data_IF_131568716452
#
_entry.id   IF_131568716452
#
_cell.length_a   1.000
_cell.length_b   1.000
_cell.length_c   1.000
_cell.angle_alpha   90.00
_cell.angle_beta   90.00
_cell.angle_gamma   90.00
#
_symmetry.space_group_name_H-M   'P 1'
#
loop_
_entity.id
_entity.type
_entity.pdbx_description
1 polymer ?
#
# COMPACT_ATOMS: atom_id res chain seq x y z
N UNK A 1 2.76 21.71 16.84
CA UNK A 1 3.50 20.83 16.39
C UNK A 1 5.29 21.59 16.79
N UNK A 2 4.86 22.23 15.67
CA UNK A 2 6.77 23.05 15.92
C UNK A 2 6.70 23.71 16.74
N UNK A 3 5.55 24.24 17.60
CA UNK A 3 6.08 24.94 19.02
C UNK A 3 6.12 24.27 19.83
N UNK A 4 6.09 23.23 20.35
CA UNK A 4 6.32 21.82 21.15
C UNK A 4 7.48 21.58 20.22
N UNK A 5 7.93 21.68 19.71
CA UNK A 5 9.79 21.31 19.23
C UNK A 5 10.05 20.13 18.13
N UNK A 6 9.20 19.65 17.36
CA UNK A 6 8.77 19.21 16.53
C UNK A 6 9.85 19.25 15.32
N UNK A 7 10.75 18.96 14.75
CA UNK A 7 11.90 19.01 13.87
C UNK A 7 11.41 18.73 12.38
N UNK A 8 10.53 18.43 12.21
CA UNK A 8 9.86 17.12 11.14
C UNK A 8 8.47 16.96 11.38
N UNK A 9 7.31 17.63 10.50
CA UNK A 9 6.27 18.16 10.14
C UNK A 9 5.67 16.81 9.22
N UNK A 10 4.82 15.52 9.79
CA UNK A 10 4.54 14.60 8.32
C UNK A 10 3.40 15.40 7.83
N UNK A 11 2.57 15.69 6.93
CA UNK A 11 1.74 15.78 6.15
C UNK A 11 1.15 14.60 5.75
N UNK A 12 0.10 14.02 5.71
CA UNK A 12 -0.91 13.36 5.76
C UNK A 12 -1.90 13.54 5.52
N UNK A 13 -1.79 12.26 3.73
CA UNK A 13 -2.99 12.55 3.22
C UNK A 13 -3.49 10.88 2.44
N UNK A 14 -4.10 9.90 3.10
CA UNK A 14 -3.79 8.81 2.32
C UNK A 14 -4.95 8.37 1.55
N UNK A 15 -5.33 9.37 0.53
CA UNK A 15 -6.56 9.38 -0.43
C UNK A 15 -6.03 10.03 -1.75
N UNK A 16 -4.06 10.89 -1.85
CA UNK A 16 -3.76 11.22 -3.23
C UNK A 16 -3.46 10.36 -4.13
N UNK A 17 -3.18 8.88 -3.52
CA UNK A 17 -3.01 7.92 -4.50
C UNK A 17 -4.60 7.39 -5.52
N UNK A 18 -5.37 8.12 -5.27
CA UNK A 18 -6.39 7.55 -5.69
C UNK A 18 -7.47 8.97 -6.67
N UNK A 19 -6.33 9.78 -6.86
CA UNK A 19 -6.65 11.37 -7.25
C UNK A 19 -5.56 11.19 -8.52
N UNK A 20 -5.95 11.55 -9.48
CA UNK A 20 -4.94 11.65 -10.85
C UNK A 20 -4.23 12.90 -10.79
N UNK A 21 -2.98 12.81 -11.33
CA UNK A 21 -1.60 13.80 -11.25
C UNK A 21 -1.99 15.02 -11.85
N UNK A 22 -3.35 15.24 -13.11
CA UNK A 22 -3.51 16.34 -13.49
C UNK A 22 -4.57 16.73 -12.36
N UNK A 23 -5.49 16.16 -11.65
CA UNK A 23 -6.71 16.88 -10.21
C UNK A 23 -5.65 17.33 -9.70
N UNK A 24 -4.44 16.31 -9.07
CA UNK A 24 -3.26 17.15 -7.60
C UNK A 24 -2.90 18.73 -8.31
N UNK A 25 -2.22 18.11 -9.44
CA UNK A 25 -1.81 19.20 -9.88
C UNK A 25 -2.60 20.96 -9.86
N UNK A 26 -3.74 20.72 -10.26
CA UNK A 26 -4.84 21.48 -10.96
C UNK A 26 -5.60 22.26 -9.48
N UNK A 27 -5.49 21.21 -8.83
CA UNK A 27 -6.47 21.64 -7.49
C UNK A 27 -6.14 21.47 -6.22
N UNK A 28 -5.16 20.47 -6.10
CA UNK A 28 -4.37 20.16 -4.52
C UNK A 28 -3.01 20.70 -4.53
N UNK A 29 -2.19 21.06 -5.89
CA UNK A 29 -1.04 21.54 -5.15
C UNK A 29 -0.78 22.85 -4.93
N UNK A 30 -1.77 23.93 -5.33
CA UNK A 30 -1.58 25.40 -4.52
C UNK A 30 -1.94 25.01 -2.84
N UNK A 31 -2.60 24.20 -2.85
CA UNK A 31 -2.88 24.34 -1.15
C UNK A 31 -1.70 23.72 -0.40
N UNK A 32 -1.15 22.24 -0.75
CA UNK A 32 -0.58 21.57 -0.02
C UNK A 32 1.03 22.24 -0.10
N UNK A 33 1.42 23.05 -1.10
CA UNK A 33 2.52 23.88 -1.78
C UNK A 33 2.59 24.87 -0.59
N UNK A 34 1.53 25.87 -0.34
CA UNK A 34 1.68 27.04 0.68
C UNK A 34 1.49 26.15 2.31
N UNK A 35 1.38 24.95 2.33
CA UNK A 35 1.35 24.27 4.09
C UNK A 35 3.05 23.90 3.80
N UNK A 36 3.46 23.52 3.00
CA UNK A 36 5.08 23.03 2.87
C UNK A 36 5.89 24.10 3.05
N UNK A 37 5.30 25.38 2.33
CA UNK A 37 6.01 26.61 2.16
C UNK A 37 6.09 27.17 4.15
N UNK A 38 4.99 27.25 4.22
CA UNK A 38 4.59 27.49 5.88
C UNK A 38 5.53 27.06 6.53
N UNK A 39 5.43 25.47 6.68
CA UNK A 39 6.60 24.61 7.41
C UNK A 39 7.99 25.16 7.39
N UNK A 40 7.99 25.09 6.27
CA UNK A 40 9.74 25.33 5.71
C UNK A 40 10.29 27.16 6.40
N UNK A 41 8.94 28.27 6.19
CA UNK A 41 9.11 29.29 6.67
C UNK A 41 9.64 28.89 8.37
N UNK A 42 9.01 28.08 9.16
CA UNK A 42 9.31 28.00 10.42
C UNK A 42 10.86 27.64 11.00
N UNK A 43 11.45 26.78 10.09
CA UNK A 43 12.33 26.27 10.21
C UNK A 43 12.75 24.67 9.98
N UNK A 44 11.47 24.11 10.38
CA UNK A 44 11.06 22.60 10.08
C UNK A 44 11.07 21.93 8.64
N UNK A 45 11.41 20.82 8.94
CA UNK A 45 10.99 20.05 7.67
C UNK A 45 9.50 19.18 7.45
N UNK A 46 9.70 18.84 6.25
CA UNK A 46 7.91 18.61 5.82
C UNK A 46 8.52 17.28 5.41
N UNK A 47 7.52 16.13 5.57
CA UNK A 47 7.35 14.96 5.24
C UNK A 47 6.01 14.53 4.57
N UNK A 48 5.61 14.43 3.30
CA UNK A 48 4.27 13.64 2.37
C UNK A 48 4.13 12.64 2.72
N UNK A 49 2.94 11.92 3.23
CA UNK A 49 2.84 10.67 3.67
C UNK A 49 1.72 10.63 2.73
N UNK A 50 1.65 9.32 1.88
CA UNK A 50 0.70 8.90 1.10
C UNK A 50 0.49 7.30 1.08
N UNK A 51 -1.02 6.72 1.32
CA UNK A 51 -1.30 5.18 1.34
C UNK A 51 -1.14 4.45 0.04
N UNK A 52 -1.75 3.43 0.00
CA UNK A 52 -1.29 3.17 -1.55
C UNK A 52 -0.59 3.23 -2.94
N UNK A 53 -1.25 2.51 -3.72
CA UNK A 53 0.13 2.71 -5.22
C UNK A 53 -0.10 4.42 -5.21
N UNK A 54 1.20 4.96 -4.97
CA UNK A 54 1.00 6.24 -5.15
C UNK A 54 2.30 6.99 -6.63
N UNK A 55 2.75 5.57 -7.00
CA UNK A 55 3.45 5.56 -8.38
C UNK A 55 3.19 6.72 -9.07
N UNK A 56 2.13 6.94 -9.73
CA UNK A 56 1.71 8.05 -10.65
C UNK A 56 2.19 9.42 -9.81
N UNK A 57 1.94 9.53 -8.93
CA UNK A 57 1.34 11.03 -8.00
C UNK A 57 2.62 11.59 -7.34
N UNK A 58 4.12 10.42 -7.59
CA UNK A 58 5.38 11.08 -6.87
C UNK A 58 5.86 11.92 -7.31
N UNK A 59 5.85 12.23 -9.19
CA UNK A 59 6.06 13.73 -9.54
C UNK A 59 5.40 14.56 -8.93
N UNK A 60 3.87 15.00 -9.26
CA UNK A 60 3.71 15.71 -8.81
C UNK A 60 3.56 16.17 -7.52
N UNK A 61 3.74 15.31 -6.51
CA UNK A 61 4.04 15.17 -4.96
C UNK A 61 5.55 16.21 -4.79
N UNK A 62 6.80 15.53 -5.41
CA UNK A 62 7.57 16.44 -5.52
C UNK A 62 7.32 17.48 -5.83
N UNK A 63 6.73 18.23 -7.25
CA UNK A 63 6.65 19.75 -7.18
C UNK A 63 6.05 20.51 -6.26
N UNK A 64 5.72 19.84 -4.93
CA UNK A 64 5.00 20.87 -4.19
C UNK A 64 5.36 21.15 -3.00
N UNK A 65 7.25 20.60 -3.88
CA UNK A 65 8.19 21.22 -2.73
C UNK A 65 7.88 20.32 -0.99
N UNK A 66 8.01 19.08 -0.39
CA UNK A 66 8.30 18.98 0.76
C UNK A 66 9.89 18.31 0.51
N UNK A 67 10.34 18.62 2.34
CA UNK A 67 11.79 17.57 1.87
C UNK A 67 12.15 16.05 1.70
N UNK A 68 10.60 15.56 2.09
CA UNK A 68 10.61 14.17 2.07
C UNK A 68 9.30 13.32 1.95
N UNK A 69 9.27 12.29 1.18
CA UNK A 69 7.78 11.61 0.97
C UNK A 69 8.28 10.35 1.18
N UNK A 70 7.19 9.66 1.97
CA UNK A 70 7.10 8.35 2.35
C UNK A 70 5.54 7.76 2.00
N UNK A 71 6.52 6.81 1.11
CA UNK A 71 5.19 5.49 0.51
C UNK A 71 5.02 3.94 1.14
N UNK A 72 3.89 3.89 0.79
CA UNK A 72 3.71 2.39 1.45
C UNK A 72 4.17 1.40 0.94
N UNK A 73 4.05 0.17 1.27
CA UNK A 73 4.49 -1.39 0.29
C UNK A 73 4.11 -1.40 -0.99
N UNK A 74 2.93 -0.90 -1.40
CA UNK A 74 2.37 -0.52 -3.08
C UNK A 74 3.03 -0.02 -3.82
N UNK A 75 4.16 0.72 -3.45
CA UNK A 75 4.97 1.37 -4.23
C UNK A 75 6.06 0.66 -4.14
N UNK A 76 6.48 0.88 -5.80
CA UNK A 76 7.75 0.55 -6.63
C UNK A 76 9.07 1.66 -6.15
N UNK A 77 9.57 1.68 -5.00
CA UNK A 77 10.49 2.13 -4.33
C UNK A 77 12.07 2.35 -5.08
N UNK A 78 12.23 2.03 -6.35
CA UNK A 78 13.47 2.33 -7.09
C UNK A 78 12.98 2.72 -8.02
N UNK A 79 11.87 2.43 -8.25
CA UNK A 79 11.50 3.33 -9.10
C UNK A 79 10.85 5.16 -8.80
N UNK A 80 10.20 5.41 -7.51
CA UNK A 80 10.09 6.28 -7.03
C UNK A 80 11.22 6.85 -6.61
N UNK A 81 12.23 6.26 -6.25
CA UNK A 81 13.57 6.80 -5.81
C UNK A 81 14.02 7.84 -7.00
N UNK A 82 14.10 7.21 -8.28
CA UNK A 82 14.71 7.76 -9.45
C UNK A 82 13.98 9.27 -9.55
N UNK A 83 12.61 9.42 -9.29
CA UNK A 83 12.05 10.55 -9.32
C UNK A 83 12.45 11.71 -8.37
N UNK A 84 12.29 11.04 -6.98
CA UNK A 84 12.69 11.87 -6.13
C UNK A 84 14.13 12.55 -6.09
N UNK A 85 14.90 11.48 -6.70
CA UNK A 85 16.29 12.00 -6.67
C UNK A 85 16.13 13.06 -7.38
N UNK A 86 15.71 13.46 -7.97
CA UNK A 86 15.35 14.60 -9.68
C UNK A 86 15.41 15.78 -9.17
N UNK A 87 14.48 15.57 -7.68
CA UNK A 87 13.59 16.89 -6.84
C UNK A 87 14.75 17.20 -5.25
N UNK A 88 15.87 16.38 -5.60
CA UNK A 88 16.46 16.75 -4.12
C UNK A 88 15.88 15.98 -2.91
N UNK A 89 14.25 14.83 -3.11
CA UNK A 89 13.37 14.52 -2.16
C UNK A 89 14.06 13.78 -1.28
N UNK A 90 13.86 13.37 0.11
CA UNK A 90 14.05 12.60 1.09
C UNK A 90 12.86 11.34 0.69
N UNK A 91 12.89 9.53 -0.02
CA UNK A 91 12.21 9.10 0.08
C UNK A 91 12.99 7.94 1.57
N UNK A 92 11.23 8.15 1.47
CA UNK A 92 10.91 7.09 2.92
C UNK A 92 10.10 5.57 2.52
N UNK A 93 10.10 4.87 3.42
CA UNK A 93 9.38 3.33 3.36
C UNK A 93 10.44 1.87 2.52
N UNK A 94 9.60 1.31 2.51
CA UNK A 94 8.15 0.42 2.09
C UNK A 94 7.97 -0.49 2.71
N UNK A 95 8.61 -1.02 3.98
CA UNK A 95 8.95 -2.39 4.96
C UNK A 95 7.30 -3.03 4.33
N UNK A 96 7.19 -4.02 3.82
CA UNK A 96 5.76 -4.34 4.12
C UNK A 96 5.71 -5.11 5.38
N UNK A 97 4.09 -4.24 5.65
CA UNK A 97 3.31 -4.33 7.10
C UNK A 97 3.09 -5.97 7.58
N UNK A 98 2.55 -6.55 7.01
CA UNK A 98 1.97 -7.90 7.27
C UNK A 98 3.20 -8.89 7.03
N UNK A 99 3.36 -9.15 5.84
CA UNK A 99 3.82 -10.46 5.67
C UNK A 99 5.41 -10.32 6.32
N UNK A 100 5.84 -9.09 6.20
CA UNK A 100 7.67 -9.04 6.53
C UNK A 100 7.26 -8.92 8.16
N UNK A 101 6.33 -7.63 8.81
CA UNK A 101 6.72 -7.22 10.07
C UNK A 101 6.06 -8.48 10.77
N UNK A 102 4.74 -8.18 11.04
CA UNK A 102 3.40 -9.13 11.88
C UNK A 102 3.92 -10.16 11.72
N UNK A 103 3.89 -11.27 10.38
CA UNK A 103 3.96 -12.61 10.64
C UNK A 103 5.63 -12.93 9.94
N UNK A 104 6.37 -11.90 9.56
CA UNK A 104 7.56 -12.76 9.50
C UNK A 104 8.40 -12.61 10.40
N UNK A 105 10.13 -13.42 10.08
CA UNK A 105 10.21 -12.95 11.38
C UNK A 105 12.18 -12.39 11.53
N UNK A 106 12.51 -12.72 12.31
CA UNK A 106 13.71 -11.56 12.54
C UNK A 106 14.42 -11.81 11.32
N UNK A 107 14.98 -12.90 10.32
CA UNK A 107 15.40 -12.71 9.42
C UNK A 107 14.91 -12.30 7.90
N UNK A 108 13.47 -12.54 7.97
CA UNK A 108 12.57 -11.71 6.68
C UNK A 108 12.74 -10.22 6.70
N UNK A 109 12.81 -9.35 7.88
CA UNK A 109 12.67 -8.30 8.77
C UNK A 109 14.53 -8.47 7.82
N UNK A 110 15.18 -8.70 8.25
CA UNK A 110 16.63 -8.18 7.65
C UNK A 110 16.85 -8.21 6.49
N UNK A 111 16.45 -9.80 6.01
CA UNK A 111 15.99 -9.44 4.27
C UNK A 111 15.84 -8.65 3.83
N UNK A 112 14.65 -7.75 3.77
CA UNK A 112 13.77 -6.99 3.45
C UNK A 112 14.69 -5.90 3.61
N UNK A 113 15.26 -5.00 4.50
CA UNK A 113 16.40 -3.89 4.52
C UNK A 113 17.40 -4.44 3.82
N UNK A 114 18.02 -5.13 3.91
CA UNK A 114 19.34 -5.43 3.29
C UNK A 114 18.93 -5.86 1.82
N UNK A 115 17.80 -5.86 1.51
CA UNK A 115 17.28 -6.23 -0.68
C UNK A 115 17.11 -4.59 -0.57
N UNK A 116 16.56 -3.73 0.00
CA UNK A 116 16.50 -2.36 0.17
C UNK A 116 17.76 -1.74 -0.19
N UNK A 117 18.67 -1.66 0.87
CA UNK A 117 19.84 -1.25 0.71
C UNK A 117 21.07 -2.00 -0.55
N UNK A 118 20.33 -2.58 -1.39
CA UNK A 118 21.26 -3.62 -1.89
C UNK A 118 20.80 -2.51 -3.58
N UNK A 119 19.51 -2.78 -3.38
CA UNK A 119 18.80 -1.83 -4.19
C UNK A 119 18.84 -0.64 -4.77
N UNK A 120 18.96 0.22 -3.96
CA UNK A 120 18.59 1.85 -3.66
C UNK A 120 19.94 2.34 -3.25
N UNK A 121 19.94 3.79 -4.06
CA UNK A 121 20.99 4.41 -3.35
C UNK A 121 21.06 5.24 -1.89
N UNK A 122 22.02 5.22 -1.06
CA UNK A 122 21.43 5.58 0.37
C UNK A 122 21.54 7.13 0.57
N UNK A 123 22.01 7.79 -0.37
CA UNK A 123 21.54 9.59 -0.24
C UNK A 123 20.19 9.67 -0.11
N UNK A 124 19.64 10.36 1.00
CA UNK A 124 18.23 10.72 0.72
C UNK A 124 17.16 9.76 0.69
N UNK A 125 17.58 8.59 1.64
CA UNK A 125 16.83 7.66 1.94
C UNK A 125 16.70 7.53 3.17
N UNK A 126 14.90 7.15 3.87
CA UNK A 126 15.05 6.80 4.88
C UNK A 126 14.15 5.57 4.95
N UNK A 127 14.79 3.79 5.05
CA UNK A 127 14.37 2.61 5.68
C UNK A 127 13.45 2.99 6.81
N UNK A 128 12.22 2.81 6.26
CA UNK A 128 10.47 2.45 7.39
C UNK A 128 9.73 1.83 6.64
N UNK A 129 8.94 1.66 7.59
CA UNK A 129 7.33 0.94 6.95
C UNK A 129 6.84 1.44 6.23
N UNK A 130 5.66 0.96 5.55
CA UNK A 130 5.14 1.19 4.40
C UNK A 130 3.63 2.09 5.03
N UNK A 131 3.50 1.74 6.62
CA UNK A 131 2.41 2.27 6.83
C UNK A 131 2.82 2.28 8.37
N UNK A 132 1.84 2.82 9.09
CA UNK A 132 1.68 2.49 10.64
C UNK A 132 1.69 0.80 10.81
N UNK A 133 2.53 0.51 11.99
CA UNK A 133 3.25 -0.84 11.89
C UNK A 133 1.55 -1.31 12.92
N UNK A 134 1.24 -2.60 12.19
CA UNK A 134 -0.06 -3.73 13.50
C UNK A 134 0.52 -3.35 14.59
N UNK A 135 -0.12 -3.57 15.49
CA UNK A 135 -0.36 -3.46 16.79
C UNK A 135 0.68 -4.64 17.58
N UNK A 136 -0.07 -6.10 17.00
CA UNK A 136 0.98 -7.47 16.99
C UNK A 136 2.50 -7.46 16.33
N UNK A 137 3.21 -6.44 16.07
CA UNK A 137 4.26 -6.14 15.32
C UNK A 137 5.07 -6.84 16.19
N UNK A 138 5.89 -7.96 16.42
CA UNK A 138 6.87 -8.59 16.88
C UNK A 138 7.66 -7.28 17.29
N UNK A 139 8.43 -7.12 18.75
CA UNK A 139 9.02 -6.05 18.90
C UNK A 139 10.65 -6.66 18.64
N UNK A 140 11.28 -8.00 18.34
CA UNK A 140 12.38 -8.15 17.64
C UNK A 140 12.15 -8.22 16.12
N UNK A 141 11.09 -7.80 15.20
CA UNK A 141 11.34 -7.71 14.20
C UNK A 141 11.71 -6.45 13.99
N UNK A 142 11.07 -5.29 14.73
CA UNK A 142 11.95 -4.01 14.83
C UNK A 142 13.31 -3.79 15.19
N UNK A 143 13.65 -4.62 15.69
CA UNK A 143 14.86 -4.15 16.17
C UNK A 143 15.94 -5.14 15.33
N UNK A 144 15.08 -6.74 14.58
CA UNK A 144 16.28 -6.90 13.09
C UNK A 144 15.99 -5.57 12.36
N UNK A 145 15.09 -5.00 11.83
CA UNK A 145 15.44 -3.75 11.09
C UNK A 145 16.31 -2.54 11.48
N UNK A 146 16.54 -2.22 12.66
CA UNK A 146 17.62 -1.37 12.98
C UNK A 146 18.85 -2.06 13.19
N UNK A 147 19.10 -3.23 13.35
CA UNK A 147 20.48 -4.03 13.06
C UNK A 147 20.90 -4.15 11.60
N UNK A 148 19.82 -4.40 10.98
CA UNK A 148 20.15 -4.19 9.20
C UNK A 148 20.52 -3.32 8.89
N UNK A 149 20.19 -1.97 9.12
CA UNK A 149 20.47 -0.71 8.85
C UNK A 149 21.62 -0.50 9.37
N UNK A 150 22.19 -0.54 10.39
CA UNK A 150 23.36 -0.17 11.34
C UNK A 150 24.67 -0.98 10.86
N UNK A 151 24.25 -2.84 10.86
CA UNK A 151 25.25 -3.07 10.41
C UNK A 151 25.19 -4.56 9.55
N UNK A 152 25.01 -4.30 8.18
CA UNK A 152 24.50 -4.78 6.57
C UNK A 152 25.44 -5.56 6.35
N UNK A 153 26.84 -5.49 6.55
CA UNK A 153 27.91 -6.53 6.24
C UNK A 153 27.81 -7.76 7.13
N UNK A 154 27.28 -7.22 8.40
CA UNK A 154 27.65 -8.76 9.24
C UNK A 154 26.16 -9.30 9.21
N UNK A 155 25.07 -8.16 8.74
CA UNK A 155 23.76 -9.24 8.91
C UNK A 155 23.58 -9.71 7.14
N UNK A 156 24.66 -9.49 6.75
CA UNK A 156 23.99 -10.12 4.96
C UNK A 156 24.65 -11.73 4.80
N UNK A 157 25.52 -11.79 6.02
CA UNK A 157 26.19 -13.31 6.90
C UNK A 157 25.41 -14.20 7.29
N UNK A 158 24.96 -13.26 8.14
CA UNK A 158 23.42 -14.23 9.28
C UNK A 158 22.54 -14.64 8.11
N UNK A 159 22.07 -14.05 7.07
CA UNK A 159 20.81 -14.38 6.20
C UNK A 159 21.64 -14.85 4.86
N UNK A 160 22.59 -15.41 4.59
CA UNK A 160 23.11 -15.66 3.19
C UNK A 160 22.77 -16.81 2.99
N UNK A 161 22.01 -18.18 3.90
CA UNK A 161 21.44 -19.28 3.35
C UNK A 161 19.88 -19.09 4.19
N UNK A 162 19.41 -18.21 4.44
CA UNK A 162 18.06 -17.75 4.53
C UNK A 162 17.25 -17.89 3.49
N UNK A 163 15.94 -18.82 3.76
CA UNK A 163 15.13 -18.62 2.75
C UNK A 163 13.63 -17.76 3.25
N UNK A 164 12.91 -17.28 2.75
CA UNK A 164 11.98 -16.98 3.61
C UNK A 164 10.92 -17.15 3.57
N UNK A 165 9.89 -17.55 4.96
CA UNK A 165 8.96 -18.81 5.16
C UNK A 165 7.76 -18.06 4.20
N UNK A 166 6.89 -19.04 3.31
CA UNK A 166 6.29 -18.63 2.51
C UNK A 166 4.76 -19.22 2.64
N UNK A 167 3.92 -18.75 2.16
CA UNK A 167 2.08 -18.78 2.58
C UNK A 167 1.69 -20.20 1.54
N UNK A 168 2.40 -20.53 1.04
CA UNK A 168 1.81 -21.46 -0.01
C UNK A 168 1.83 -22.93 0.22
N UNK A 169 1.77 -23.29 1.73
CA UNK A 169 1.58 -24.29 2.27
C UNK A 169 0.04 -24.01 2.81
N UNK A 170 -0.82 -23.03 2.63
CA UNK A 170 -1.94 -23.03 3.35
C UNK A 170 -3.57 -23.02 2.25
N UNK A 171 -3.62 -23.94 2.53
CA UNK A 171 -5.33 -24.61 2.04
C UNK A 171 -6.03 -23.94 1.44
N UNK A 172 -6.06 -22.87 0.18
CA UNK A 172 -7.36 -22.15 -0.11
C UNK A 172 -8.22 -22.88 -0.85
N UNK A 173 -9.32 -22.77 -0.69
CA UNK A 173 -10.44 -23.24 -1.61
C UNK A 173 -10.51 -21.91 -3.01
N UNK A 174 -9.96 -21.58 -3.97
CA UNK A 174 -10.68 -20.96 -5.22
C UNK A 174 -12.01 -21.43 -5.77
N UNK A 175 -12.62 -20.76 -5.82
CA UNK A 175 -14.42 -20.84 -6.53
C UNK A 175 -14.23 -21.00 -8.22
N UNK A 176 -15.09 -22.25 -8.95
CA UNK A 176 -14.97 -22.02 -10.14
C UNK A 176 -15.32 -20.87 -10.67
N UNK A 177 -14.80 -19.61 -11.19
CA UNK A 177 -15.35 -18.36 -11.12
C UNK A 177 -16.15 -18.64 -12.44
N UNK A 178 -16.21 -19.97 -13.34
CA UNK A 178 -17.24 -20.03 -14.44
C UNK A 178 -18.50 -20.35 -14.24
N UNK A 179 -18.47 -20.65 -13.32
CA UNK A 179 -20.04 -22.08 -12.58
C UNK A 179 -20.40 -21.43 -11.64
N UNK A 180 -20.70 -20.07 -11.13
CA UNK A 180 -21.07 -19.30 -9.80
C UNK A 180 -22.29 -19.30 -10.63
N UNK A 181 -23.57 -19.22 -8.88
CA UNK A 181 -24.72 -19.01 -9.33
C UNK A 181 -25.05 -17.52 -9.38
N UNK A 182 -24.31 -16.64 -9.10
CA UNK A 182 -24.27 -15.22 -9.09
C UNK A 182 -22.78 -14.82 -9.09
N UNK A 183 -22.65 -13.18 -9.42
CA UNK A 183 -21.68 -12.56 -9.57
C UNK A 183 -21.23 -12.63 -8.16
N UNK A 184 -19.77 -12.34 -8.26
CA UNK A 184 -18.54 -12.96 -6.96
C UNK A 184 -17.94 -11.65 -7.02
N UNK A 185 -18.56 -10.83 -6.18
CA UNK A 185 -17.27 -9.78 -5.91
C UNK A 185 -16.38 -9.89 -4.78
N UNK A 186 -15.22 -9.79 -4.73
CA UNK A 186 -14.18 -9.97 -4.39
C UNK A 186 -13.26 -8.86 -3.64
N UNK A 187 -12.57 -8.57 -2.16
CA UNK A 187 -12.26 -7.24 -1.91
C UNK A 187 -10.95 -7.78 -1.36
N UNK A 188 -9.44 -7.48 -1.95
CA UNK A 188 -8.73 -8.06 -1.39
C UNK A 188 -7.89 -6.48 -1.07
N UNK A 189 -8.05 -6.22 0.80
CA UNK A 189 -7.62 -5.37 1.16
C UNK A 189 -6.48 -5.52 2.28
N UNK A 190 -5.58 -4.47 2.62
CA UNK A 190 -5.07 -4.74 3.61
C UNK A 190 -5.62 -4.82 4.85
N UNK A 191 -6.67 -3.57 5.55
CA UNK A 191 -7.17 -3.87 6.81
C UNK A 191 -8.10 -2.78 6.55
N UNK A 192 -9.21 -2.80 6.17
CA UNK A 192 -10.27 -1.89 5.87
C UNK A 192 -10.48 -0.90 7.36
N UNK A 193 -10.09 -1.53 8.32
CA UNK A 193 -10.37 -0.89 9.82
C UNK A 193 -9.60 0.38 9.92
N UNK A 194 -8.62 0.04 9.44
CA UNK A 194 -7.05 0.99 9.48
C UNK A 194 -6.71 1.70 9.01
N UNK A 195 -6.99 1.28 6.92
CA UNK A 195 -5.97 1.72 5.73
C UNK A 195 -7.69 2.31 4.90
N UNK A 196 -7.44 3.62 5.18
CA UNK A 196 -8.48 4.60 4.16
C UNK A 196 -9.23 4.21 3.14
N UNK A 197 -8.19 3.81 2.06
CA UNK A 197 -8.37 3.87 0.95
C UNK A 197 -9.10 2.00 0.85
N UNK A 198 -8.89 1.37 1.32
CA UNK A 198 -9.49 -0.28 1.56
C UNK A 198 -10.71 0.12 2.42
N UNK A 199 -11.18 1.16 3.28
CA UNK A 199 -12.36 1.17 3.47
C UNK A 199 -13.03 1.94 3.10
N UNK A 200 -12.89 2.68 1.66
CA UNK A 200 -13.87 3.41 0.78
C UNK A 200 -14.34 1.77 -0.16
N UNK A 201 -12.72 0.99 -0.26
CA UNK A 201 -13.26 0.15 -1.48
C UNK A 201 -14.21 -1.16 -0.94
N UNK A 202 -14.20 -0.97 0.68
CA UNK A 202 -14.97 -1.85 0.83
C UNK A 202 -16.60 -1.65 0.95
N UNK A 203 -16.81 0.29 1.40
CA UNK A 203 -17.49 0.72 1.23
C UNK A 203 -18.74 0.94 -0.40
N UNK A 204 -17.59 0.79 -1.22
CA UNK A 204 -18.80 1.23 -2.18
C UNK A 204 -19.14 0.09 -2.59
N UNK A 205 -18.91 -0.73 -2.21
CA UNK A 205 -19.26 -2.51 -2.54
C UNK A 205 -20.80 -1.96 -1.11
N UNK A 206 -20.42 -2.20 -0.06
CA UNK A 206 -21.57 -2.55 1.16
C UNK A 206 -22.75 -1.49 1.03
N UNK A 207 -22.25 0.03 0.22
CA UNK A 207 -23.38 1.08 0.40
C UNK A 207 -24.52 0.84 -0.61
N UNK A 208 -23.86 0.14 -2.04
CA UNK A 208 -24.54 0.14 -2.82
C UNK A 208 -25.02 -1.30 -3.39
N UNK A 209 -24.52 -2.44 -2.33
CA UNK A 209 -25.39 -3.80 -2.60
C UNK A 209 -26.82 -3.77 -2.73
N UNK A 210 -27.59 -3.50 -2.08
CA UNK A 210 -28.99 -3.05 -2.00
C UNK A 210 -29.24 -3.30 -3.80
N UNK A 211 -28.76 -3.28 -4.69
CA UNK A 211 -29.22 -2.51 -5.91
C UNK A 211 -28.71 -3.98 -6.76
N UNK A 212 -27.64 -4.65 -6.00
CA UNK A 212 -27.14 -5.63 -6.84
C UNK A 212 -27.07 -6.92 -5.89
N UNK A 213 -28.12 -7.12 -4.76
CA UNK A 213 -27.91 -8.55 -4.08
C UNK A 213 -28.24 -9.45 -4.84
N UNK A 214 -29.54 -9.18 -5.68
CA UNK A 214 -30.11 -10.23 -6.71
C UNK A 214 -29.22 -11.23 -7.29
N UNK A 215 -27.78 -10.28 -7.69
CA UNK A 215 -27.45 -11.23 -8.80
C UNK A 215 -25.68 -11.15 -8.30
N UNK A 216 -25.59 -10.67 -7.12
CA UNK A 216 -24.02 -10.37 -6.93
C UNK A 216 -23.59 -10.85 -5.21
N UNK A 217 -22.71 -11.54 -4.71
CA UNK A 217 -22.53 -11.94 -3.55
C UNK A 217 -20.92 -11.23 -3.48
N UNK A 218 -20.65 -11.18 -1.88
CA UNK A 218 -19.47 -10.24 -2.32
C UNK A 218 -18.71 -10.97 -0.77
N UNK A 219 -17.68 -10.62 -1.06
CA UNK A 219 -16.44 -11.46 0.04
C UNK A 219 -15.28 -10.09 0.69
N UNK A 220 -14.86 -9.99 1.50
CA UNK A 220 -13.82 -9.32 1.90
C UNK A 220 -12.22 -10.12 2.58
N UNK A 221 -11.53 -10.02 1.91
CA UNK A 221 -10.20 -10.96 2.17
C UNK A 221 -9.45 -10.16 2.85
N UNK A 222 -8.89 -10.17 4.05
CA UNK A 222 -7.92 -9.07 4.83
C UNK A 222 -6.51 -9.61 4.87
N UNK A 223 -5.52 -8.49 4.60
CA UNK A 223 -3.94 -8.90 4.18
C UNK A 223 -3.51 -8.65 5.67
N UNK A 224 -3.80 -9.02 6.41
CA UNK A 224 -3.74 -9.23 8.19
C UNK A 224 -4.25 -10.84 8.46
N UNK A 225 -4.65 -11.39 7.71
CA UNK A 225 -5.39 -12.53 8.00
C UNK A 225 -5.06 -13.56 7.41
N UNK A 226 -3.83 -14.52 8.07
CA UNK A 226 -2.96 -15.78 7.02
C UNK A 226 -3.69 -16.56 5.97
N UNK A 227 -5.03 -17.00 6.37
CA UNK A 227 -5.63 -17.88 5.16
C UNK A 227 -5.39 -16.53 3.87
N UNK A 228 -6.20 -15.20 4.12
CA UNK A 228 -6.52 -14.42 3.08
C UNK A 228 -5.25 -14.03 2.60
N UNK A 229 -4.00 -14.11 3.35
CA UNK A 229 -2.70 -13.58 2.29
C UNK A 229 -2.52 -14.81 1.42
N UNK A 230 -2.50 -15.86 1.92
CA UNK A 230 -2.37 -17.14 0.86
C UNK A 230 -3.45 -17.23 -0.26
N UNK A 231 -4.70 -16.62 0.06
CA UNK A 231 -5.37 -16.70 -0.92
C UNK A 231 -5.25 -15.63 -1.96
N UNK A 232 -4.62 -13.99 -1.11
CA UNK A 232 -4.44 -13.09 -2.61
C UNK A 232 -3.37 -14.15 -2.96
N UNK A 233 -1.86 -14.19 -2.83
CA UNK A 233 -1.11 -14.98 -3.67
C UNK A 233 -1.73 -15.69 -4.26
N UNK A 234 -2.33 -17.06 -3.92
CA UNK A 234 -3.22 -17.74 -4.75
C UNK A 234 -3.73 -17.36 -6.08
N UNK A 235 -4.19 -16.00 -5.44
CA UNK A 235 -5.00 -15.32 -7.01
C UNK A 235 -4.45 -14.36 -7.78
N UNK A 236 -2.73 -14.44 -7.27
CA UNK A 236 -1.52 -12.78 -8.39
C UNK A 236 -1.75 -11.90 -8.11
N UNK A 237 -2.51 -11.72 -7.06
CA UNK A 237 -2.75 -10.10 -6.60
C UNK A 237 -1.36 -9.23 -5.91
N UNK A 238 -0.70 -8.49 -6.92
CA UNK A 238 0.46 -7.98 -6.46
C UNK A 238 0.18 -6.47 -5.57
N UNK A 239 -1.11 -5.70 -5.48
CA UNK A 239 -1.21 -4.49 -5.15
C UNK A 239 -2.71 -4.31 -4.40
N UNK A 240 -2.50 -3.89 -3.14
CA UNK A 240 -3.96 -3.32 -2.52
C UNK A 240 -4.11 -2.08 -2.47
N UNK A 241 -5.51 -1.86 -1.54
CA UNK A 241 -6.76 -2.15 -1.86
C UNK A 241 -6.97 -3.11 -3.93
N UNK A 242 -7.21 -4.47 -4.06
CA UNK A 242 -7.14 -4.90 -5.27
C UNK A 242 -9.00 -5.61 -4.91
N UNK A 243 -10.36 -4.90 -6.26
CA UNK A 243 -11.74 -5.51 -6.24
C UNK A 243 -11.48 -6.23 -7.30
N UNK A 244 -12.10 -7.38 -7.46
CA UNK A 244 -12.09 -8.66 -8.22
C UNK A 244 -13.72 -8.87 -8.46
N UNK A 245 -14.12 -9.32 -10.02
CA UNK A 245 -15.57 -9.56 -10.38
C UNK A 245 -15.08 -10.80 -10.81
N UNK A 246 -15.38 -11.99 -10.38
CA UNK A 246 -15.78 -13.26 -10.54
C UNK A 246 -13.89 -13.83 -11.07
N UNK A 247 -13.34 -13.72 -9.93
CA UNK A 247 -11.64 -14.11 -9.96
C UNK A 247 -10.95 -13.08 -10.64
N UNK A 248 -11.33 -12.00 -11.73
CA UNK A 248 -10.51 -11.38 -12.50
C UNK A 248 -10.57 -9.91 -12.03
N UNK A 249 -9.03 -9.57 -11.35
CA UNK A 249 -9.11 -8.20 -11.25
C UNK A 249 -9.63 -6.71 -11.89
N UNK A 250 -10.76 -6.11 -11.35
CA UNK A 250 -11.34 -5.13 -11.96
C UNK A 250 -10.55 -3.53 -11.63
N UNK A 251 -10.63 -3.70 -10.34
CA UNK A 251 -9.87 -2.38 -10.16
C UNK A 251 -8.71 -2.42 -9.37
N UNK A 252 -7.27 -1.84 -9.48
CA UNK A 252 -6.53 -2.18 -8.94
C UNK A 252 -6.21 -1.11 -8.00
N UNK A 253 -5.60 -0.59 -6.60
CA UNK A 253 -5.51 0.54 -6.05
C UNK A 253 -6.07 1.73 -6.39
N UNK A 254 -7.63 1.39 -7.33
CA UNK A 254 -8.64 2.45 -7.47
C UNK A 254 -9.70 2.15 -7.28
N UNK A 255 -10.66 3.14 -6.38
CA UNK A 255 -11.81 2.93 -6.19
C UNK A 255 -12.60 3.22 -7.11
N UNK A 256 -13.59 1.97 -7.57
CA UNK A 256 -14.88 2.42 -9.08
C UNK A 256 -15.49 3.64 -8.47
N UNK A 257 -15.95 4.14 -9.14
CA UNK A 257 -17.50 4.90 -9.30
C UNK A 257 -19.04 3.95 -9.04
N UNK A 258 -20.05 4.30 -8.69
CA UNK A 258 -21.22 3.73 -8.18
C UNK A 258 -21.52 2.80 -9.28
N UNK A 259 -21.76 3.66 -10.28
CA UNK A 259 -22.08 3.38 -11.67
C UNK A 259 -21.30 2.65 -12.50
N UNK A 260 -20.01 2.66 -12.33
CA UNK A 260 -19.06 1.77 -12.62
C UNK A 260 -19.14 0.54 -12.33
N UNK A 261 -19.32 0.06 -11.01
CA UNK A 261 -19.42 -0.67 -10.16
C UNK A 261 -20.75 -1.74 -10.71
N UNK A 262 -21.89 -1.08 -10.23
CA UNK A 262 -23.09 -1.67 -10.76
C UNK A 262 -23.28 -2.00 -12.31
N UNK A 263 -22.20 -1.25 -13.15
CA UNK A 263 -22.65 -1.35 -14.52
C UNK A 263 -21.82 -2.98 -15.23
N UNK A 264 -20.48 -3.08 -14.16
CA UNK A 264 -19.88 -4.23 -14.89
C UNK A 264 -19.58 -5.24 -13.57
N UNK A 265 -20.91 -5.23 -12.52
CA UNK A 265 -21.74 -6.60 -12.25
C UNK A 265 -22.68 -6.97 -13.19
N UNK A 266 -23.41 -5.82 -13.28
CA UNK A 266 -24.48 -6.28 -14.58
C UNK A 266 -24.09 -7.23 -15.72
N UNK A 267 -23.00 -6.36 -16.18
CA UNK A 267 -22.27 -7.34 -17.40
C UNK A 267 -21.43 -8.49 -17.07
N UNK A 268 -20.94 -8.92 -15.94
CA UNK A 268 -20.68 -9.77 -15.38
C UNK A 268 -21.53 -11.43 -15.58
N UNK A 269 -22.43 -10.37 -15.03
CA UNK A 269 -24.24 -11.38 -14.79
C UNK A 269 -24.46 -11.83 -15.99
N UNK A 270 -24.97 -11.09 -16.86
CA UNK A 270 -25.15 -11.52 -18.44
C UNK A 270 -24.72 -12.65 -18.74
N UNK A 271 -22.87 -12.64 -19.06
CA UNK A 271 -21.69 -13.65 -18.88
C UNK A 271 -22.21 -14.89 -18.07
N UNK A 272 -22.62 -14.95 -17.23
CA UNK A 272 -22.72 -16.10 -16.25
C UNK A 272 -23.79 -16.87 -16.55
N UNK A 273 -24.19 -15.91 -16.99
CA UNK A 273 -26.31 -16.37 -17.11
C UNK A 273 -26.66 -16.84 -18.80
N UNK A 274 -25.72 -16.45 -19.58
CA UNK A 274 -25.73 -16.45 -21.08
C UNK A 274 -24.93 -18.25 -21.94
#
# INVERSE_FOLDING_TARGET
YIEAGMDVIAVVDPLVSQISPKHIDKLLAPTFTSVFDFIKSKGAFSCFFVCGNATKQIESMCKMHPDGISVDENVDLAKAKIVTDQYNITIGGNIPLTTTMLYGSQQDNMKCVIDLLDNLGHQNLIISPGCDMPYDTPIENTIAVAQAVKTPDSVREMIKNYQSVSFDDINVIIPDYNNLDKVLIEIFALDPEQCAACTYMVNIVKDNFNEIKDIADFEVYKYNIREDIARTMKMGITNLPTMCINGEPKWVSLIPGKEELINEVKKAYNILMG
#
